data_IF_143827952241
#
_entry.id   IF_143827952241
#
_cell.length_a   1.000
_cell.length_b   1.000
_cell.length_c   1.000
_cell.angle_alpha   90.00
_cell.angle_beta   90.00
_cell.angle_gamma   90.00
#
_symmetry.space_group_name_H-M   'P 1'
#
loop_
_entity.id
_entity.type
_entity.pdbx_description
1 polymer ?
#
# COMPACT_ATOMS: atom_id res chain seq x y z
N UNK A 1 -13.71 -3.09 -34.64
CA UNK A 1 -12.95 -2.06 -33.93
C UNK A 1 -11.69 -2.48 -33.09
N UNK A 2 -10.14 -2.07 -33.44
CA UNK A 2 -9.31 -2.27 -32.19
C UNK A 2 -10.24 -1.81 -30.94
N UNK A 3 -10.42 -2.69 -29.77
CA UNK A 3 -10.75 -2.19 -28.34
C UNK A 3 -9.62 -1.32 -27.80
N UNK A 4 -9.50 0.15 -27.78
CA UNK A 4 -8.11 0.93 -27.23
C UNK A 4 -8.05 -0.04 -25.45
N UNK A 5 -7.33 -0.35 -24.99
CA UNK A 5 -7.03 -0.33 -23.55
C UNK A 5 -7.69 0.88 -23.04
N UNK A 6 -8.58 0.93 -21.97
CA UNK A 6 -9.16 2.16 -21.09
C UNK A 6 -8.09 2.07 -20.09
N UNK A 7 -6.38 2.59 -20.78
CA UNK A 7 -5.88 3.25 -19.72
C UNK A 7 -6.87 4.60 -19.30
N UNK A 8 -6.86 3.88 -17.73
CA UNK A 8 -7.34 5.85 -17.57
C UNK A 8 -6.11 6.94 -17.47
N UNK A 9 -7.33 7.88 -18.11
CA UNK A 9 -6.34 9.27 -17.68
C UNK A 9 -5.85 9.78 -16.17
N UNK A 10 -5.05 10.17 -16.04
CA UNK A 10 -4.68 10.41 -14.04
C UNK A 10 -5.10 11.72 -14.61
N UNK A 11 -5.98 11.93 -13.57
CA UNK A 11 -6.90 13.04 -12.79
C UNK A 11 -5.46 13.90 -12.77
N UNK A 12 -5.35 15.28 -12.93
CA UNK A 12 -4.95 16.31 -13.39
C UNK A 12 -4.54 16.82 -11.62
N UNK A 13 -2.89 16.73 -11.19
CA UNK A 13 -2.89 17.01 -9.61
C UNK A 13 -3.20 18.26 -9.78
N UNK A 14 -4.25 19.46 -8.96
CA UNK A 14 -4.84 20.44 -8.95
C UNK A 14 -2.88 21.03 -8.05
N UNK A 15 -2.70 21.96 -8.99
CA UNK A 15 -1.64 22.76 -8.58
C UNK A 15 -2.09 24.33 -7.88
N UNK A 16 -3.04 24.55 -7.84
CA UNK A 16 -3.68 25.40 -7.06
C UNK A 16 -5.10 24.68 -6.21
N UNK A 17 -5.40 26.00 -5.11
CA UNK A 17 -5.85 25.56 -4.14
C UNK A 17 -7.20 27.19 -3.75
N UNK A 18 -8.76 27.05 -3.39
CA UNK A 18 -9.23 27.90 -3.14
C UNK A 18 -8.32 28.42 -1.58
N UNK A 19 -8.57 29.91 -1.39
CA UNK A 19 -7.77 30.63 -0.53
C UNK A 19 -9.39 30.72 0.09
N UNK A 20 -9.35 31.83 1.36
CA UNK A 20 -10.36 31.48 2.11
C UNK A 20 -11.28 32.91 1.27
N UNK A 21 -10.57 33.94 0.38
CA UNK A 21 -11.37 34.87 0.32
C UNK A 21 -12.06 34.67 -1.43
N UNK A 22 -11.69 33.07 -2.23
CA UNK A 22 -12.07 32.94 -3.38
C UNK A 22 -10.60 33.19 -4.03
N UNK A 23 -9.78 34.09 -3.42
CA UNK A 23 -8.80 33.29 -4.27
C UNK A 23 -8.13 32.21 -4.98
N UNK A 24 -6.94 32.46 -5.54
CA UNK A 24 -6.28 31.22 -5.98
C UNK A 24 -4.93 30.91 -5.68
N UNK A 25 -4.68 30.13 -4.64
CA UNK A 25 -2.86 30.12 -3.98
C UNK A 25 -2.20 29.02 -4.48
N UNK A 26 -1.33 29.68 -5.01
CA UNK A 26 -0.29 28.25 -5.76
C UNK A 26 0.01 27.20 -4.62
N UNK A 27 0.39 26.10 -4.84
CA UNK A 27 0.64 25.18 -3.90
C UNK A 27 2.14 24.88 -4.13
N UNK A 28 2.50 24.79 -2.85
CA UNK A 28 3.89 24.93 -2.70
C UNK A 28 4.49 23.29 -2.72
N UNK A 29 5.95 23.23 -3.04
CA UNK A 29 6.48 22.19 -2.89
C UNK A 29 6.93 21.50 -1.82
N UNK A 30 6.94 19.95 -1.26
CA UNK A 30 7.00 19.46 -0.22
C UNK A 30 8.46 20.24 0.42
N UNK A 31 8.50 20.64 1.73
CA UNK A 31 9.80 21.01 2.81
C UNK A 31 10.44 19.43 2.37
N UNK A 32 11.48 19.40 2.22
CA UNK A 32 13.03 18.85 2.40
C UNK A 32 12.86 18.29 3.85
N UNK A 33 12.84 17.76 5.12
CA UNK A 33 12.66 17.47 6.02
C UNK A 33 13.33 15.92 6.45
N UNK A 34 14.17 15.73 7.84
CA UNK A 34 14.37 14.39 8.42
C UNK A 34 13.68 13.75 8.17
N UNK A 35 13.59 12.28 7.72
CA UNK A 35 12.86 11.62 7.93
C UNK A 35 12.36 10.76 9.63
N UNK A 36 11.33 11.33 9.83
CA UNK A 36 10.38 10.76 11.43
C UNK A 36 9.90 9.56 11.39
N UNK A 37 9.32 8.94 12.25
CA UNK A 37 8.53 7.45 12.86
C UNK A 37 7.37 8.73 13.29
N UNK A 38 6.33 8.60 12.81
CA UNK A 38 5.25 9.26 13.33
C UNK A 38 3.71 9.04 13.65
N UNK A 39 2.99 8.86 14.58
CA UNK A 39 1.34 9.17 14.60
C UNK A 39 0.81 8.58 12.91
N UNK A 40 0.05 7.60 12.63
CA UNK A 40 -0.63 7.61 11.68
C UNK A 40 -1.83 8.53 12.27
N UNK A 41 -2.84 9.30 11.90
CA UNK A 41 -3.91 10.21 11.99
C UNK A 41 -4.90 9.41 13.02
N UNK A 42 -4.78 7.56 13.10
CA UNK A 42 -5.89 7.22 13.80
C UNK A 42 -5.41 6.26 14.90
N UNK A 43 -4.00 5.63 14.97
CA UNK A 43 -3.65 4.48 15.81
C UNK A 43 -2.32 4.05 16.85
N UNK A 44 -1.67 4.17 15.71
CA UNK A 44 -0.06 3.67 16.02
C UNK A 44 1.12 4.94 15.37
N UNK A 45 1.90 5.29 16.34
CA UNK A 45 3.23 5.72 15.65
C UNK A 45 4.07 4.53 14.88
N UNK A 46 3.57 4.81 13.46
CA UNK A 46 4.47 3.39 12.80
C UNK A 46 4.27 3.68 11.09
N UNK A 47 4.33 5.30 10.72
CA UNK A 47 4.35 5.81 9.42
C UNK A 47 5.29 6.66 9.14
N UNK A 48 6.07 5.96 8.38
CA UNK A 48 7.12 7.58 7.24
C UNK A 48 6.93 7.75 5.92
N UNK A 49 7.44 8.38 5.34
CA UNK A 49 7.56 8.78 4.00
C UNK A 49 8.77 9.39 3.40
N UNK A 50 9.42 8.39 2.93
CA UNK A 50 11.08 8.73 2.16
C UNK A 50 11.20 9.50 1.03
N UNK A 51 9.68 9.24 0.55
CA UNK A 51 9.13 10.89 -0.42
C UNK A 51 8.03 10.78 -0.21
N UNK A 52 7.94 12.48 -0.39
CA UNK A 52 6.41 12.97 -0.22
C UNK A 52 6.07 13.24 -1.67
N UNK A 53 4.50 12.77 -2.13
CA UNK A 53 4.19 13.25 -3.18
C UNK A 53 4.47 12.16 -3.77
N UNK A 54 3.98 12.25 -5.11
CA UNK A 54 3.61 11.21 -5.83
C UNK A 54 3.44 11.45 -7.28
N UNK A 55 4.47 11.23 -8.67
CA UNK A 55 4.40 10.96 -10.35
C UNK A 55 2.75 10.53 -10.83
N UNK A 56 1.95 10.27 -9.83
CA UNK A 56 1.00 9.22 -10.10
C UNK A 56 -0.57 10.15 -9.46
N UNK A 57 -1.08 10.73 -10.19
CA UNK A 57 -2.53 11.29 -10.02
C UNK A 57 -3.64 10.20 -10.44
N UNK A 58 -3.35 9.10 -10.19
CA UNK A 58 -4.67 8.05 -9.60
C UNK A 58 -5.91 8.80 -9.01
N UNK A 59 -6.90 8.60 -10.44
CA UNK A 59 -8.52 9.28 -9.60
C UNK A 59 -8.89 8.68 -8.34
N UNK A 60 -9.18 9.41 -7.05
CA UNK A 60 -9.22 8.73 -5.98
C UNK A 60 -8.05 8.32 -4.79
N UNK A 61 -6.93 8.72 -5.68
CA UNK A 61 -5.42 9.11 -4.87
C UNK A 61 -6.20 9.75 -3.15
N UNK A 62 -5.91 8.93 -2.02
CA UNK A 62 -5.73 9.93 -0.56
C UNK A 62 -5.23 10.47 -0.99
N UNK A 63 -3.85 10.43 -0.48
CA UNK A 63 -2.59 10.72 -0.21
C UNK A 63 -2.77 12.44 -1.19
N UNK A 64 -2.93 12.53 -2.11
CA UNK A 64 -3.22 13.38 -3.48
C UNK A 64 -4.43 14.46 -2.71
N UNK A 65 -5.28 14.05 -1.83
CA UNK A 65 -7.05 14.59 -1.78
C UNK A 65 -6.13 15.62 -0.35
N UNK A 66 -5.44 14.34 0.32
CA UNK A 66 -5.00 15.25 1.95
C UNK A 66 -3.80 16.03 1.95
N UNK A 67 -3.30 16.74 0.84
CA UNK A 67 -2.47 17.64 0.63
C UNK A 67 -3.33 18.73 0.68
N UNK A 68 -4.45 19.11 -0.14
CA UNK A 68 -5.09 20.36 -0.25
C UNK A 68 -5.77 20.38 0.80
N UNK A 69 -5.86 19.83 2.11
CA UNK A 69 -7.36 20.29 2.88
C UNK A 69 -6.20 19.95 4.27
N UNK A 70 -4.99 19.32 4.31
CA UNK A 70 -4.84 18.91 5.58
C UNK A 70 -2.80 18.92 5.69
N UNK A 71 -1.97 19.14 4.52
CA UNK A 71 -0.71 19.50 4.73
C UNK A 71 -0.94 20.57 4.06
N UNK A 72 -0.85 21.50 4.14
CA UNK A 72 -0.57 23.19 3.84
C UNK A 72 -0.89 23.22 2.71
N UNK A 73 -1.60 22.61 1.45
CA UNK A 73 -1.26 22.63 0.17
C UNK A 73 -0.08 22.62 -0.29
N UNK A 74 0.35 21.53 -0.49
CA UNK A 74 0.93 20.84 -0.72
C UNK A 74 0.98 20.51 -2.17
N UNK A 75 2.04 20.52 -3.35
CA UNK A 75 2.11 19.58 -4.70
C UNK A 75 2.24 18.23 -4.77
N UNK A 76 1.53 17.61 -4.77
CA UNK A 76 1.54 15.88 -4.83
C UNK A 76 2.58 15.43 -6.03
N UNK A 77 1.89 16.33 -7.16
CA UNK A 77 2.86 15.50 -7.98
C UNK A 77 4.23 15.87 -8.48
N UNK A 78 4.90 16.91 -7.32
CA UNK A 78 6.19 17.07 -7.88
C UNK A 78 6.43 16.26 -6.41
N UNK A 79 7.00 15.22 -6.32
CA UNK A 79 7.67 14.44 -5.50
C UNK A 79 8.93 14.61 -4.64
N UNK A 80 9.31 15.25 -3.28
CA UNK A 80 10.41 15.28 -2.63
C UNK A 80 10.91 13.91 -1.95
N UNK A 81 12.06 14.19 -2.04
CA UNK A 81 12.95 12.55 -1.35
C UNK A 81 13.44 13.63 0.30
N UNK A 82 12.91 12.55 1.57
CA UNK A 82 13.35 13.29 2.68
C UNK A 82 14.81 12.61 2.82
N UNK A 83 15.31 13.30 3.55
CA UNK A 83 16.61 12.94 3.89
C UNK A 83 16.37 11.98 5.36
N UNK A 84 17.41 10.57 5.37
CA UNK A 84 17.50 9.59 5.97
C UNK A 84 18.36 9.65 6.72
N UNK A 85 18.56 10.01 8.29
CA UNK A 85 19.31 9.74 9.09
C UNK A 85 18.96 8.72 10.45
N UNK A 86 20.40 7.75 10.04
CA UNK A 86 20.17 6.38 11.28
C UNK A 86 19.51 6.65 12.21
N UNK A 87 20.65 7.37 13.23
CA UNK A 87 20.12 7.70 14.53
C UNK A 87 18.93 7.66 14.76
N UNK A 88 18.30 9.04 13.60
CA UNK A 88 16.97 9.58 13.88
C UNK A 88 15.72 8.65 14.10
N UNK A 89 16.05 7.46 12.72
CA UNK A 89 14.72 6.54 12.50
C UNK A 89 15.15 5.60 13.59
N UNK A 90 16.22 5.06 14.06
CA UNK A 90 16.56 3.86 15.03
C UNK A 90 16.28 5.00 16.50
N UNK A 91 16.10 5.91 16.76
CA UNK A 91 15.79 6.66 18.28
C UNK A 91 13.66 6.67 17.89
N UNK A 92 13.44 6.71 16.81
CA UNK A 92 12.16 6.84 16.64
C UNK A 92 11.22 5.72 16.84
N UNK A 93 11.50 4.83 16.12
CA UNK A 93 11.45 3.05 16.15
C UNK A 93 11.79 2.84 17.74
N UNK A 94 12.65 2.30 18.28
CA UNK A 94 13.03 2.41 19.67
C UNK A 94 11.69 2.95 20.70
N UNK A 95 11.64 4.35 20.27
CA UNK A 95 10.23 4.97 21.20
C UNK A 95 9.19 4.14 20.60
N UNK A 96 8.53 3.79 19.39
CA UNK A 96 7.58 3.75 18.88
C UNK A 96 7.51 2.09 19.83
N UNK A 97 8.04 1.03 19.63
CA UNK A 97 8.48 0.08 20.19
C UNK A 97 8.10 -0.34 21.53
N UNK A 98 9.26 0.93 22.16
CA UNK A 98 8.74 1.05 23.83
C UNK A 98 7.17 1.48 24.30
N UNK A 99 6.64 2.23 23.27
CA UNK A 99 4.75 2.64 23.60
C UNK A 99 4.23 1.56 22.97
N UNK A 100 4.47 0.62 22.14
CA UNK A 100 3.63 -0.27 21.08
C UNK A 100 4.50 -1.58 21.06
N UNK A 101 5.10 -2.39 22.04
CA UNK A 101 5.77 -3.62 22.04
C UNK A 101 5.60 -4.49 21.02
N UNK A 102 4.25 -4.44 20.55
CA UNK A 102 3.72 -5.28 19.11
C UNK A 102 4.21 -5.31 18.18
N UNK A 103 4.76 -3.55 17.53
CA UNK A 103 4.92 -3.26 16.66
C UNK A 103 6.17 -3.65 16.28
N UNK A 104 6.48 -4.35 15.53
CA UNK A 104 7.67 -5.08 14.75
C UNK A 104 7.75 -4.23 13.13
N UNK A 105 6.99 -3.27 12.87
CA UNK A 105 6.84 -3.01 11.51
C UNK A 105 6.83 -1.46 11.32
N UNK A 106 7.02 -0.69 10.35
CA UNK A 106 6.86 0.70 9.96
C UNK A 106 6.77 0.67 8.27
N UNK A 107 5.58 0.99 8.42
CA UNK A 107 5.35 1.59 6.79
C UNK A 107 5.81 2.60 6.21
N UNK A 108 6.56 2.32 5.06
CA UNK A 108 6.46 3.44 3.86
C UNK A 108 5.53 3.43 2.90
N UNK A 109 5.04 5.02 2.36
CA UNK A 109 4.63 5.00 1.36
C UNK A 109 2.68 5.05 1.87
N UNK A 110 2.99 6.30 2.86
CA UNK A 110 1.58 6.71 3.44
C UNK A 110 1.44 7.70 2.25
N UNK A 111 1.95 9.15 1.87
CA UNK A 111 1.64 10.06 1.42
C UNK A 111 3.05 10.61 0.40
N UNK A 112 3.31 9.81 -0.15
CA UNK A 112 4.14 9.61 -1.16
C UNK A 112 4.75 8.23 -1.74
N UNK A 113 5.55 7.73 -3.03
CA UNK A 113 5.87 6.76 -3.29
C UNK A 113 7.34 6.76 -3.44
N UNK A 114 7.76 5.67 -2.29
CA UNK A 114 8.79 5.08 -1.83
C UNK A 114 10.02 4.85 -3.57
N UNK A 115 8.93 4.56 -4.35
CA UNK A 115 10.30 3.86 -5.57
C UNK A 115 10.57 5.12 -6.73
N UNK A 116 9.98 6.17 -5.97
CA UNK A 116 10.37 7.13 -6.66
C UNK A 116 12.17 7.59 -6.44
N UNK A 117 12.61 6.92 -5.10
CA UNK A 117 14.17 7.34 -4.99
C UNK A 117 14.14 5.61 -3.95
N UNK A 118 14.34 4.57 -4.63
CA UNK A 118 14.90 3.53 -4.02
C UNK A 118 16.37 3.88 -2.70
N UNK A 119 17.26 4.60 -3.73
CA UNK A 119 17.94 4.52 -2.02
C UNK A 119 17.57 4.82 -0.89
N UNK A 120 17.15 6.05 -0.55
CA UNK A 120 16.48 6.70 0.57
C UNK A 120 15.20 5.57 1.33
N UNK A 121 14.86 4.52 0.54
CA UNK A 121 13.87 3.59 0.52
C UNK A 121 14.76 2.78 1.28
N UNK A 122 15.83 2.22 0.90
CA UNK A 122 16.46 1.35 1.07
C UNK A 122 17.75 1.44 2.32
N UNK A 123 17.96 2.93 2.39
CA UNK A 123 18.21 2.98 3.81
C UNK A 123 17.55 3.46 4.78
N UNK A 124 15.89 3.79 4.67
CA UNK A 124 15.68 3.57 5.81
C UNK A 124 15.34 2.04 6.35
N UNK A 125 15.01 1.51 5.10
CA UNK A 125 15.17 -0.45 5.75
C UNK A 125 15.84 -1.01 6.17
N UNK A 126 17.15 -0.29 5.85
CA UNK A 126 18.91 -0.96 6.88
C UNK A 126 18.34 -0.42 8.22
N UNK A 127 18.20 0.39 8.35
CA UNK A 127 18.23 1.43 9.79
C UNK A 127 17.22 0.97 10.54
N UNK A 128 16.04 0.25 10.17
CA UNK A 128 14.82 -0.39 10.55
C UNK A 128 14.96 -1.83 11.20
N UNK A 129 16.07 -2.46 10.42
CA UNK A 129 16.44 -3.48 10.33
C UNK A 129 17.65 -4.29 11.12
N UNK A 130 18.25 -3.12 11.15
CA UNK A 130 19.24 -3.41 12.60
C UNK A 130 18.29 -3.23 14.46
N UNK A 131 17.25 -2.67 14.02
CA UNK A 131 17.13 -2.61 15.29
C UNK A 131 15.50 -4.00 15.57
N UNK A 132 15.39 -4.85 14.56
CA UNK A 132 14.42 -5.75 14.68
C UNK A 132 13.40 -5.44 13.54
N UNK A 133 13.26 -4.33 13.43
CA UNK A 133 11.87 -3.58 12.70
C UNK A 133 11.64 -4.07 11.65
N UNK A 134 10.29 -4.46 10.70
CA UNK A 134 10.32 -4.72 9.10
C UNK A 134 9.94 -3.39 9.01
N UNK A 135 10.55 -2.85 7.43
CA UNK A 135 9.87 -2.26 6.85
C UNK A 135 8.80 -2.57 6.14
N UNK A 136 7.39 -1.65 5.91
CA UNK A 136 6.68 -2.46 5.01
C UNK A 136 6.83 -0.88 3.66
N UNK A 137 7.07 -1.15 2.74
CA UNK A 137 7.29 -0.34 1.50
C UNK A 137 5.75 -0.44 0.47
N UNK A 138 5.18 0.63 0.79
CA UNK A 138 3.94 0.18 0.03
C UNK A 138 4.06 1.49 -1.35
N UNK A 139 4.38 0.68 -2.93
CA UNK A 139 4.90 1.08 -4.28
C UNK A 139 3.96 1.26 -5.30
N UNK A 140 3.48 2.05 -6.09
CA UNK A 140 3.40 1.91 -7.53
C UNK A 140 4.91 1.00 -8.54
N UNK A 141 5.81 1.44 -7.87
CA UNK A 141 7.07 0.58 -8.81
C UNK A 141 6.78 2.35 -9.54
N UNK A 142 7.01 3.23 -9.87
CA UNK A 142 7.31 3.93 -11.15
C UNK A 142 8.81 3.87 -11.62
N UNK A 143 9.76 4.12 -10.82
CA UNK A 143 11.20 3.77 -11.06
C UNK A 143 10.92 2.40 -10.30
N UNK A 144 11.48 1.12 -11.50
CA UNK A 144 11.88 -0.45 -10.74
C UNK A 144 13.53 -0.22 -9.81
N UNK A 145 13.14 -0.62 -9.13
CA UNK A 145 14.37 -1.24 -8.03
C UNK A 145 15.91 -2.28 -8.78
N UNK A 146 17.05 -1.39 -8.42
CA UNK A 146 17.80 -2.61 -9.39
C UNK A 146 17.81 -3.67 -7.81
N UNK A 147 18.78 -4.61 -8.73
CA UNK A 147 19.31 -5.62 -8.08
C UNK A 147 20.09 -5.77 -6.78
N UNK A 148 20.98 -4.49 -6.76
CA UNK A 148 21.19 -4.22 -5.81
C UNK A 148 20.60 -4.08 -4.27
N UNK A 149 19.38 -3.00 -5.14
CA UNK A 149 18.43 -2.62 -3.89
C UNK A 149 17.39 -3.57 -3.55
N UNK A 150 17.15 -4.61 -3.98
CA UNK A 150 16.39 -5.85 -4.33
C UNK A 150 17.02 -6.48 -2.88
N UNK A 151 18.67 -6.53 -3.24
CA UNK A 151 19.23 -7.29 -2.21
C UNK A 151 19.48 -7.09 -0.76
N UNK A 152 19.98 -5.20 -0.73
CA UNK A 152 19.58 -4.68 0.19
C UNK A 152 18.34 -4.66 1.22
N UNK A 153 17.21 -4.90 0.69
CA UNK A 153 15.72 -4.44 1.07
C UNK A 153 16.18 -6.16 1.48
N UNK A 154 16.13 -7.36 1.19
CA UNK A 154 15.84 -8.75 1.28
C UNK A 154 16.60 -8.72 2.63
N UNK A 155 18.28 -8.35 2.72
CA UNK A 155 18.96 -8.59 3.64
C UNK A 155 18.21 -7.57 5.18
N UNK A 156 17.60 -6.56 4.74
CA UNK A 156 17.09 -5.85 5.59
C UNK A 156 15.51 -6.35 6.33
N UNK A 157 14.97 -7.45 5.69
CA UNK A 157 13.82 -7.66 6.32
C UNK A 157 13.12 -7.52 5.47
N UNK A 158 12.77 -6.31 4.70
CA UNK A 158 11.83 -5.46 4.06
C UNK A 158 10.28 -6.59 3.38
N UNK A 159 9.24 -5.58 3.22
CA UNK A 159 8.47 -6.40 2.63
C UNK A 159 7.79 -5.20 1.35
N UNK A 160 7.63 -5.76 0.58
CA UNK A 160 7.27 -5.28 -1.00
C UNK A 160 5.84 -5.43 -1.26
N UNK A 161 4.92 -4.27 -1.08
CA UNK A 161 3.36 -4.03 -1.46
C UNK A 161 3.53 -3.51 -2.66
N UNK A 162 3.20 -4.30 -3.56
CA UNK A 162 2.80 -3.63 -4.61
C UNK A 162 1.20 -3.10 -5.16
N UNK A 163 1.23 -1.67 -4.85
CA UNK A 163 -0.57 -1.12 -5.02
C UNK A 163 -0.77 -1.50 -6.59
N UNK A 164 -1.90 -2.49 -6.66
CA UNK A 164 -2.62 -2.39 -8.01
C UNK A 164 -3.94 -1.45 -8.15
N UNK A 165 -3.99 -1.02 -9.10
CA UNK A 165 -5.54 -0.89 -9.21
C UNK A 165 -5.46 -0.92 -10.76
N UNK A 166 -7.03 -1.71 -11.11
CA UNK A 166 -7.23 -2.15 -12.09
C UNK A 166 -7.82 -0.55 -12.71
N UNK A 167 -7.11 -0.48 -14.40
CA UNK A 167 -7.11 0.73 -15.20
C UNK A 167 -5.96 1.29 -15.28
N UNK A 168 -5.24 1.13 -14.27
CA UNK A 168 -4.22 1.61 -14.43
C UNK A 168 -2.74 1.09 -15.00
N UNK A 169 -3.11 -0.32 -13.69
CA UNK A 169 -2.43 -1.70 -14.43
C UNK A 169 -2.71 -2.25 -15.16
N UNK A 170 -2.42 -3.01 -15.89
CA UNK A 170 -3.25 -3.83 -16.80
C UNK A 170 -2.10 -5.18 -16.85
N UNK A 171 -2.82 -6.33 -16.94
CA UNK A 171 -2.45 -7.65 -17.33
C UNK A 171 -1.16 -8.05 -18.76
N UNK A 172 -0.48 -8.87 -18.78
CA UNK A 172 0.73 -8.86 -19.39
C UNK A 172 0.73 -9.32 -20.61
N UNK A 173 -0.59 -9.98 -20.73
CA UNK A 173 -0.99 -11.06 -21.74
C UNK A 173 -2.32 -9.89 -22.16
N UNK A 174 -2.83 -9.05 -21.68
CA UNK A 174 -3.58 -8.15 -22.21
C UNK A 174 -3.49 -7.42 -22.95
N UNK A 175 -2.56 -7.71 -24.28
CA UNK A 175 -1.45 -7.34 -25.36
C UNK A 175 -2.40 -6.23 -26.55
N UNK A 176 -2.76 -5.83 -26.30
CA UNK A 176 -3.70 -4.68 -27.20
C UNK A 176 -2.99 -3.94 -27.61
N UNK A 177 -1.84 -4.14 -29.04
CA UNK A 177 -1.64 -2.79 -30.00
C UNK A 177 0.01 -3.05 -29.62
N UNK A 178 0.99 -3.45 -30.62
CA UNK A 178 1.75 -4.01 -30.54
C UNK A 178 3.32 -2.70 -29.35
N UNK A 179 3.31 -3.23 -28.15
CA UNK A 179 4.51 -2.86 -27.56
C UNK A 179 4.66 -4.05 -26.34
N UNK A 180 5.93 -5.10 -27.67
CA UNK A 180 6.78 -5.90 -26.66
C UNK A 180 7.88 -5.35 -25.57
N UNK A 181 8.33 -3.83 -25.82
CA UNK A 181 9.33 -3.48 -25.26
C UNK A 181 8.83 -2.72 -23.93
N UNK A 182 8.95 -2.76 -22.89
CA UNK A 182 8.46 -1.30 -21.89
C UNK A 182 7.26 -2.24 -20.96
N UNK A 183 6.93 -3.31 -21.09
CA UNK A 183 6.16 -3.47 -20.28
C UNK A 183 6.29 -3.21 -18.21
N UNK A 184 6.09 -2.00 -17.92
CA UNK A 184 6.62 -1.61 -16.73
C UNK A 184 5.71 -2.65 -15.66
N UNK A 185 4.37 -3.36 -15.80
CA UNK A 185 3.88 -4.53 -14.73
C UNK A 185 4.60 -5.82 -15.25
N UNK A 186 4.83 -6.48 -16.00
CA UNK A 186 5.51 -7.39 -16.24
C UNK A 186 6.65 -7.13 -15.21
N UNK A 187 7.32 -6.38 -16.17
CA UNK A 187 8.65 -5.70 -15.13
C UNK A 187 9.10 -5.91 -13.59
N UNK A 188 7.71 -5.07 -13.24
CA UNK A 188 7.65 -4.98 -11.73
C UNK A 188 7.25 -6.61 -11.13
N UNK A 189 6.58 -7.44 -11.49
CA UNK A 189 5.91 -8.99 -11.53
C UNK A 189 7.24 -9.78 -11.53
N UNK A 190 8.34 -9.29 -12.20
CA UNK A 190 9.34 -10.11 -12.16
C UNK A 190 10.24 -9.79 -11.10
N UNK A 191 10.62 -8.54 -11.06
CA UNK A 191 11.10 -8.14 -9.76
C UNK A 191 10.75 -8.37 -8.39
N UNK A 192 9.53 -8.78 -7.92
CA UNK A 192 8.80 -9.11 -6.97
C UNK A 192 9.08 -10.97 -6.85
N UNK A 193 8.40 -11.52 -7.85
CA UNK A 193 9.66 -13.08 -8.22
C UNK A 193 11.50 -13.05 -7.82
N UNK A 194 11.53 -12.15 -8.63
CA UNK A 194 13.13 -12.18 -7.81
C UNK A 194 13.27 -12.08 -6.01
N UNK A 195 12.53 -11.06 -5.35
CA UNK A 195 12.60 -10.56 -4.64
C UNK A 195 11.57 -11.60 -3.25
N UNK A 196 11.39 -12.41 -3.92
CA UNK A 196 10.47 -13.12 -3.21
C UNK A 196 11.49 -14.35 -2.99
N UNK A 197 11.71 -15.31 -4.20
CA UNK A 197 12.72 -16.13 -4.50
C UNK A 197 14.31 -15.79 -3.17
N UNK A 198 14.77 -14.48 -2.71
CA UNK A 198 15.86 -13.57 -2.05
C UNK A 198 15.27 -14.31 -0.48
N UNK A 199 13.80 -13.66 -0.26
CA UNK A 199 13.24 -13.26 1.21
C UNK A 199 12.48 -14.92 1.61
N UNK A 200 11.98 -15.64 0.63
CA UNK A 200 11.33 -16.62 0.98
C UNK A 200 11.74 -17.83 2.14
N UNK A 201 11.63 -18.18 3.27
CA UNK A 201 12.00 -19.36 3.50
C UNK A 201 12.27 -20.19 3.18
N UNK A 202 13.11 -21.72 3.27
CA UNK A 202 12.94 -22.69 2.35
C UNK A 202 12.18 -23.39 2.75
N UNK A 203 11.34 -24.34 2.27
CA UNK A 203 10.48 -24.95 2.30
C UNK A 203 8.75 -24.46 2.83
N UNK A 204 8.86 -23.30 2.83
CA UNK A 204 7.77 -22.38 2.36
C UNK A 204 6.85 -22.07 1.65
N UNK A 205 5.51 -22.37 1.51
CA UNK A 205 4.81 -22.49 0.05
C UNK A 205 4.19 -20.73 -0.06
N UNK A 206 4.27 -19.91 1.44
CA UNK A 206 3.66 -18.64 1.22
C UNK A 206 4.76 -17.74 1.07
N UNK A 207 5.19 -16.36 0.69
CA UNK A 207 5.62 -15.42 0.63
C UNK A 207 5.37 -14.81 2.27
N UNK A 208 6.54 -14.28 2.39
CA UNK A 208 6.07 -13.40 4.21
C UNK A 208 6.79 -12.00 3.84
N UNK A 209 7.48 -11.81 2.18
CA UNK A 209 7.98 -10.61 1.90
C UNK A 209 7.27 -9.72 0.49
N UNK A 210 6.06 -10.48 0.57
CA UNK A 210 5.73 -9.80 -1.23
C UNK A 210 4.50 -10.09 -0.73
N UNK A 211 3.86 -8.99 -1.36
CA UNK A 211 2.12 -8.61 -0.70
C UNK A 211 1.72 -8.21 -2.30
N UNK A 212 0.44 -8.56 -3.11
CA UNK A 212 0.12 -7.99 -3.96
C UNK A 212 -1.23 -7.09 -3.94
N UNK A 213 -1.13 -6.18 -3.40
CA UNK A 213 -2.42 -5.20 -2.93
C UNK A 213 -3.50 -4.97 -4.25
N UNK A 214 -4.73 -5.65 -3.94
CA UNK A 214 -5.43 -5.53 -5.44
C UNK A 214 -6.39 -4.46 -4.84
N UNK A 215 -6.28 -3.40 -5.45
CA UNK A 215 -7.65 -2.05 -5.48
C UNK A 215 -9.15 -3.02 -6.28
N UNK A 216 -9.46 -4.16 -5.58
CA UNK A 216 -10.45 -4.83 -6.20
C UNK A 216 -11.77 -4.11 -6.57
N UNK A 217 -12.72 -3.85 -7.44
CA UNK A 217 -14.38 -4.06 -7.61
C UNK A 217 -14.63 -5.12 -8.17
N UNK A 218 -16.26 -4.81 -8.23
CA UNK A 218 -17.49 -5.63 -9.06
C UNK A 218 -16.97 -4.72 -10.64
N UNK A 219 -16.68 -5.22 -10.98
CA UNK A 219 -17.08 -4.78 -12.46
C UNK A 219 -17.86 -5.22 -13.04
N UNK A 220 -19.10 -4.71 -14.14
CA UNK A 220 -19.92 -5.27 -15.56
C UNK A 220 -19.33 -6.06 -16.61
N UNK A 221 -18.65 -7.40 -16.29
CA UNK A 221 -18.45 -8.41 -17.27
C UNK A 221 -19.46 -8.65 -18.28
N UNK A 222 -20.39 -8.15 -18.14
CA UNK A 222 -21.16 -7.71 -19.67
C UNK A 222 -20.70 -6.69 -20.95
N UNK A 223 -20.28 -5.49 -19.93
CA UNK A 223 -19.48 -4.16 -20.80
C UNK A 223 -18.34 -4.49 -21.08
N UNK A 224 -18.27 -4.34 -22.46
CA UNK A 224 -16.66 -4.94 -23.25
C UNK A 224 -14.93 -4.45 -22.55
N UNK A 225 -15.76 -3.49 -21.83
CA UNK A 225 -14.67 -2.41 -20.65
C UNK A 225 -14.21 -3.23 -19.15
N UNK A 226 -15.60 -3.15 -18.89
CA UNK A 226 -15.80 -3.76 -17.19
C UNK A 226 -15.84 -5.07 -17.35
N UNK A 227 -15.61 -6.06 -18.56
CA UNK A 227 -14.78 -7.48 -18.39
C UNK A 227 -13.49 -7.46 -18.34
N UNK A 228 -12.89 -6.34 -19.62
CA UNK A 228 -11.19 -6.20 -18.91
C UNK A 228 -10.81 -5.59 -17.67
N UNK A 229 -11.44 -5.07 -17.16
CA UNK A 229 -10.96 -4.41 -15.46
C UNK A 229 -11.09 -5.87 -14.71
N UNK A 230 -12.16 -6.21 -15.10
CA UNK A 230 -12.31 -7.65 -14.10
C UNK A 230 -11.65 -8.73 -14.50
N UNK A 231 -11.14 -9.18 -15.87
CA UNK A 231 -9.82 -10.42 -16.35
C UNK A 231 -8.91 -9.49 -15.69
N UNK A 232 -8.50 -8.20 -15.18
CA UNK A 232 -7.33 -7.78 -15.62
C UNK A 232 -6.88 -8.04 -13.70
N UNK A 233 -7.91 -7.94 -12.79
CA UNK A 233 -8.18 -8.02 -11.61
C UNK A 233 -7.67 -9.69 -11.35
N UNK A 234 -8.15 -10.53 -12.11
CA UNK A 234 -8.29 -12.18 -11.79
C UNK A 234 -7.06 -12.61 -12.19
N UNK A 235 -6.70 -11.93 -12.87
CA UNK A 235 -4.57 -12.66 -13.49
C UNK A 235 -4.08 -12.02 -12.30
N UNK A 236 -4.52 -10.49 -11.71
CA UNK A 236 -3.09 -10.68 -10.88
C UNK A 236 -3.38 -11.88 -9.67
N UNK A 237 -4.48 -11.96 -9.17
CA UNK A 237 -4.85 -12.63 -8.23
C UNK A 237 -4.91 -13.78 -8.25
N UNK A 238 -4.78 -14.40 -9.52
CA UNK A 238 -4.15 -15.57 -9.69
C UNK A 238 -2.91 -15.78 -10.08
N UNK A 239 -2.14 -15.01 -10.63
CA UNK A 239 -0.47 -14.76 -10.59
C UNK A 239 -0.35 -14.48 -9.26
N UNK A 240 -0.62 -13.47 -8.20
CA UNK A 240 -0.21 -13.67 -6.37
C UNK A 240 -0.29 -15.59 -6.31
N UNK A 241 -1.45 -15.80 -5.97
CA UNK A 241 -1.63 -17.15 -5.62
C UNK A 241 -0.28 -18.41 -6.67
N UNK A 242 -0.63 -18.12 -7.81
CA UNK A 242 0.26 -19.12 -8.52
C UNK A 242 1.49 -18.84 -7.61
N UNK A 243 2.07 -17.81 -7.48
CA UNK A 243 3.99 -17.52 -7.04
C UNK A 243 3.42 -17.67 -5.01
N UNK A 244 2.58 -17.81 -5.01
CA UNK A 244 2.45 -17.83 -3.33
C UNK A 244 2.30 -16.82 -2.86
N UNK A 245 2.02 -15.25 -3.41
CA UNK A 245 1.89 -14.27 -2.75
C UNK A 245 1.14 -13.96 -2.09
N UNK A 246 1.00 -13.07 -1.38
CA UNK A 246 -0.06 -12.55 -0.20
C UNK A 246 -1.10 -11.84 -0.90
N UNK A 247 -2.24 -11.96 -0.97
CA UNK A 247 -2.79 -11.18 -1.56
C UNK A 247 -3.75 -10.20 -0.42
N UNK A 248 -3.69 -8.75 -0.88
CA UNK A 248 -3.80 -7.46 0.57
C UNK A 248 -5.37 -7.07 -0.60
N UNK A 249 -6.59 -7.84 -0.52
CA UNK A 249 -7.70 -6.73 -1.07
C UNK A 249 -8.22 -5.49 -0.47
N UNK A 250 -8.11 -4.12 -1.35
CA UNK A 250 -8.57 -3.34 -0.47
C UNK A 250 -9.11 -2.33 -1.22
N UNK A 251 -10.86 -2.27 -0.75
CA UNK A 251 -11.99 -2.13 -1.55
C UNK A 251 -11.66 -0.31 -1.75
N UNK A 252 -11.45 0.19 -3.09
CA UNK A 252 -11.55 1.28 -3.92
C UNK A 252 -12.22 2.13 -3.24
N UNK A 253 -12.37 3.35 -3.26
CA UNK A 253 -13.41 4.32 -3.42
C UNK A 253 -13.61 5.04 -4.47
N UNK A 254 -14.62 4.60 -5.34
CA UNK A 254 -15.01 5.36 -6.11
C UNK A 254 -15.83 6.58 -6.36
N UNK A 255 -15.55 7.86 -7.07
CA UNK A 255 -16.12 8.99 -6.73
C UNK A 255 -17.76 8.82 -7.42
N UNK A 256 -18.47 8.07 -7.59
CA UNK A 256 -19.47 8.54 -8.24
C UNK A 256 -19.03 8.51 -9.89
N UNK A 257 -19.93 8.80 -10.15
CA UNK A 257 -19.89 9.47 -11.75
C UNK A 257 -18.37 10.42 -12.32
N UNK A 258 -17.59 10.71 -11.32
CA UNK A 258 -16.68 11.02 -11.80
C UNK A 258 -15.18 10.73 -11.79
N UNK A 259 -15.19 9.43 -11.33
CA UNK A 259 -13.80 7.96 -11.31
C UNK A 259 -14.46 7.66 -12.50
N UNK A 260 -13.29 7.12 -13.86
CA UNK A 260 -13.97 6.68 -15.20
C UNK A 260 -14.05 5.91 -15.09
N UNK A 261 -13.37 4.97 -13.98
CA UNK A 261 -14.67 3.32 -14.45
C UNK A 261 -16.20 3.20 -14.01
N UNK A 262 -16.54 3.58 -13.13
CA UNK A 262 -17.57 4.13 -12.49
C UNK A 262 -18.98 3.15 -13.64
N UNK A 263 -19.20 3.70 -14.99
CA UNK A 263 -19.86 3.30 -15.66
C UNK A 263 -19.37 1.54 -16.16
N UNK A 264 -18.30 1.12 -15.57
CA UNK A 264 -17.81 -0.11 -15.78
C UNK A 264 -18.21 -1.03 -14.94
N UNK A 265 -18.68 -0.32 -13.82
CA UNK A 265 -18.65 -1.37 -12.68
C UNK A 265 -20.64 -1.78 -12.55
N UNK A 266 -20.86 -2.82 -11.89
CA UNK A 266 -21.86 -3.76 -11.75
C UNK A 266 -23.00 -3.19 -10.71
N UNK A 267 -23.15 -2.21 -10.62
CA UNK A 267 -23.78 -1.23 -9.69
C UNK A 267 -24.63 -2.15 -8.81
N UNK A 268 -25.42 -3.38 -9.91
CA UNK A 268 -26.63 -4.45 -9.18
C UNK A 268 -25.91 -5.15 -7.94
N UNK A 269 -24.43 -5.98 -8.47
CA UNK A 269 -23.55 -6.61 -7.36
C UNK A 269 -22.77 -6.03 -6.55
N UNK A 270 -22.75 -4.18 -6.67
CA UNK A 270 -21.70 -3.32 -5.44
C UNK A 270 -22.90 -3.54 -4.80
N UNK A 271 -23.03 -4.36 -3.61
CA UNK A 271 -23.39 -3.91 -2.11
C UNK A 271 -23.03 -2.40 -1.65
N UNK A 272 -24.19 -1.88 -0.49
CA UNK A 272 -24.08 -1.21 0.07
C UNK A 272 -22.61 -0.79 0.86
N UNK A 273 -22.38 0.48 0.74
CA UNK A 273 -20.66 0.87 0.98
C UNK A 273 -20.22 0.60 2.42
N UNK A 274 -19.11 0.35 3.00
CA UNK A 274 -19.03 0.36 4.27
C UNK A 274 -18.47 1.55 4.93
N UNK A 275 -19.49 2.13 5.69
CA UNK A 275 -18.40 3.57 6.31
C UNK A 275 -17.19 3.13 7.28
N UNK A 276 -16.05 4.19 6.63
CA UNK A 276 -15.20 5.08 7.48
C UNK A 276 -15.90 5.37 8.41
N UNK A 277 -16.64 4.43 9.64
CA UNK A 277 -16.94 5.09 11.28
C UNK A 277 -15.95 5.58 11.81
N UNK A 278 -15.70 6.25 12.09
CA UNK A 278 -14.74 6.52 13.23
C UNK A 278 -16.03 6.46 15.03
N UNK A 279 -15.25 6.39 15.85
CA UNK A 279 -16.09 5.82 16.88
C UNK A 279 -17.15 7.39 16.79
N UNK A 280 -18.12 7.24 18.09
CA UNK A 280 -19.26 7.70 18.56
C UNK A 280 -18.51 9.17 18.52
N UNK A 281 -18.97 10.06 16.91
CA UNK A 281 -18.83 11.71 17.26
C UNK A 281 -18.62 12.32 15.99
N UNK A 282 -19.55 13.38 16.00
CA UNK A 282 -20.46 14.35 15.24
C UNK A 282 -19.23 14.82 14.60
N UNK A 283 -19.06 14.06 12.56
CA UNK A 283 -18.02 14.60 12.08
C UNK A 283 -17.95 13.44 10.67
N UNK A 284 -17.93 14.28 9.78
CA UNK A 284 -18.50 14.12 8.60
C UNK A 284 -18.26 12.44 8.22
N UNK A 285 -19.61 11.48 7.96
CA UNK A 285 -18.89 10.13 7.76
C UNK A 285 -18.25 10.13 6.15
N UNK A 286 -16.97 9.48 6.02
CA UNK A 286 -16.24 8.63 5.07
C UNK A 286 -16.49 7.99 4.79
N UNK A 287 -17.03 7.39 3.48
CA UNK A 287 -17.67 6.18 2.69
C UNK A 287 -16.31 5.60 2.23
N UNK A 288 -16.26 3.82 2.13
CA UNK A 288 -15.58 3.48 1.81
C UNK A 288 -16.23 1.95 1.03
N UNK A 289 -15.80 1.30 -0.28
CA UNK A 289 -16.65 0.45 -0.89
C UNK A 289 -16.66 -0.62 -0.61
N UNK A 290 -17.52 -1.80 -1.88
CA UNK A 290 -18.57 -2.51 -1.21
C UNK A 290 -17.29 -4.18 -0.74
N UNK A 291 -17.99 -4.63 -0.45
CA UNK A 291 -18.04 -6.53 -0.10
C UNK A 291 -17.68 -7.44 -1.00
N UNK A 292 -16.92 -7.70 -1.57
CA UNK A 292 -16.95 -9.01 -2.44
C UNK A 292 -17.61 -10.14 -2.10
N UNK A 293 -18.66 -10.18 -2.25
CA UNK A 293 -18.90 -11.54 -1.60
C UNK A 293 -20.82 -11.82 -1.88
N UNK A 294 -21.58 -12.39 -2.16
CA UNK A 294 -23.05 -12.69 -2.44
C UNK A 294 -23.69 -13.05 -1.42
N UNK A 295 -22.50 -13.34 -0.35
CA UNK A 295 -22.91 -15.07 0.70
C UNK A 295 -23.36 -14.30 1.72
N UNK A 296 -22.76 -12.52 2.04
CA UNK A 296 -22.40 -12.53 3.46
C UNK A 296 -21.62 -13.02 4.25
N UNK A 297 -20.35 -12.57 4.32
CA UNK A 297 -18.66 -12.71 5.16
C UNK A 297 -18.88 -12.77 6.36
N UNK A 298 -19.40 -13.98 6.65
CA UNK A 298 -19.15 -14.20 8.75
C UNK A 298 -17.60 -13.92 8.90
N UNK A 299 -17.50 -12.68 9.21
CA UNK A 299 -15.96 -12.24 9.33
C UNK A 299 -14.70 -13.12 10.00
N UNK A 300 -14.80 -14.13 10.34
CA UNK A 300 -13.87 -14.88 11.28
C UNK A 300 -13.71 -16.11 10.76
N UNK A 301 -14.51 -16.82 10.02
CA UNK A 301 -14.22 -18.22 10.04
C UNK A 301 -13.73 -18.98 8.50
N UNK A 302 -13.67 -17.73 7.63
CA UNK A 302 -13.37 -18.65 6.29
C UNK A 302 -12.35 -17.56 4.85
N UNK A 303 -11.12 -17.11 6.18
CA UNK A 303 -10.22 -16.86 5.22
C UNK A 303 -8.96 -17.57 4.77
N UNK A 304 -9.29 -18.11 3.54
CA UNK A 304 -8.26 -19.07 2.86
C UNK A 304 -7.19 -17.88 3.36
N UNK A 305 -6.15 -18.68 3.64
CA UNK A 305 -5.09 -18.50 3.88
C UNK A 305 -3.92 -17.03 3.90
N UNK A 306 -4.31 -17.02 1.75
CA UNK A 306 -3.50 -16.44 1.05
C UNK A 306 -4.32 -15.26 0.83
N UNK A 307 -5.80 -14.87 1.03
CA UNK A 307 -6.01 -13.42 1.48
C UNK A 307 -5.99 -12.83 2.46
N UNK A 308 -5.79 -11.21 2.19
CA UNK A 308 -5.26 -10.68 3.62
C UNK A 308 -6.78 -9.61 3.14
N UNK A 309 -7.85 -9.61 3.73
CA UNK A 309 -9.45 -8.78 3.46
C UNK A 309 -8.40 -7.04 4.16
N UNK A 310 -8.64 -5.68 3.66
CA UNK A 310 -8.55 -4.92 4.88
C UNK A 310 -10.09 -5.13 5.27
N UNK A 311 -10.24 -5.35 6.80
CA UNK A 311 -11.10 -5.32 7.75
C UNK A 311 -11.17 -4.07 8.34
N UNK A 312 -12.03 -3.06 7.95
CA UNK A 312 -12.31 -2.14 8.05
C UNK A 312 -12.85 -1.65 9.80
N UNK A 313 -13.57 -3.10 10.21
CA UNK A 313 -13.78 -2.89 11.53
C UNK A 313 -12.82 -3.53 12.68
N UNK A 314 -11.36 -3.36 12.21
CA UNK A 314 -10.45 -3.34 13.20
C UNK A 314 -10.09 -2.15 13.83
N UNK A 315 -10.32 -2.04 15.31
CA UNK A 315 -9.82 -1.01 15.76
C UNK A 315 -8.69 -0.18 15.71
N UNK A 316 -7.76 -1.07 14.62
CA UNK A 316 -6.45 -0.32 14.35
C UNK A 316 -6.88 0.04 12.83
N UNK A 317 -7.18 1.03 11.98
CA UNK A 317 -7.92 1.43 10.64
C UNK A 317 -6.99 1.21 9.28
N UNK A 318 -7.61 1.07 8.13
CA UNK A 318 -7.75 0.29 6.93
C UNK A 318 -6.34 0.67 5.52
N UNK A 319 -5.79 1.19 6.22
CA UNK A 319 -4.44 1.50 5.20
C UNK A 319 -2.83 0.81 5.94
N UNK A 320 -3.30 -0.05 6.77
CA UNK A 320 -1.98 -0.40 7.81
C UNK A 320 -1.67 -1.95 7.82
N UNK A 321 -2.12 -2.89 6.87
CA UNK A 321 -1.67 -4.10 7.24
C UNK A 321 0.35 -4.31 6.97
N UNK A 322 0.85 -4.12 8.17
CA UNK A 322 2.12 -4.71 8.63
C UNK A 322 1.18 -6.10 9.59
N UNK A 323 1.06 -6.86 9.44
CA UNK A 323 0.18 -8.12 9.22
C UNK A 323 0.63 -8.73 11.44
N UNK A 324 0.09 -7.98 12.21
CA UNK A 324 0.32 -8.77 13.56
C UNK A 324 -0.60 -9.62 13.46
N UNK A 325 -0.03 -10.93 13.86
CA UNK A 325 -1.31 -12.16 14.29
C UNK A 325 -1.65 -11.40 15.68
N UNK A 326 -2.49 -10.79 16.19
CA UNK A 326 -3.05 -10.48 17.33
C UNK A 326 -2.76 -12.04 19.09
N UNK A 327 -3.15 -12.67 18.25
CA UNK A 327 -2.61 -14.32 19.06
C UNK A 327 -0.87 -14.63 18.98
N UNK A 328 -0.28 -14.50 17.92
CA UNK A 328 0.62 -14.31 18.37
C UNK A 328 1.74 -13.32 18.36
N UNK A 329 1.46 -12.94 20.11
CA UNK A 329 2.44 -11.68 20.60
C UNK A 329 3.73 -12.32 20.53
N UNK A 330 4.24 -11.99 19.58
CA UNK A 330 5.55 -12.14 19.23
C UNK A 330 6.93 -12.15 20.41
N UNK A 331 6.95 -13.58 20.80
CA UNK A 331 7.52 -14.01 21.46
C UNK A 331 9.29 -13.21 21.64
N UNK A 332 9.37 -11.55 21.18
CA UNK A 332 10.41 -11.22 21.46
C UNK A 332 11.13 -11.42 22.66
N UNK A 333 12.07 -12.33 22.81
CA UNK A 333 12.68 -12.34 23.57
C UNK A 333 13.83 -11.26 23.71
N UNK A 334 13.74 -9.96 23.60
CA UNK A 334 14.96 -9.46 24.29
C UNK A 334 15.88 -9.99 24.72
N UNK A 335 17.03 -10.33 24.00
CA UNK A 335 18.04 -10.87 25.11
C UNK A 335 19.04 -10.15 25.31
N UNK A 336 18.59 -9.06 26.44
CA UNK A 336 19.88 -8.41 27.41
C UNK A 336 20.47 -9.31 28.15
N UNK A 337 21.70 -9.62 27.62
CA UNK A 337 22.84 -10.35 28.29
C UNK A 337 22.80 -9.40 29.56
N UNK A 338 22.32 -10.02 30.81
CA UNK A 338 22.83 -10.02 32.07
C UNK A 338 22.49 -10.93 32.76
N UNK A 339 23.13 -12.17 32.98
CA UNK A 339 24.01 -13.05 33.96
C UNK A 339 22.65 -13.66 34.42
N UNK A 340 21.41 -13.85 34.20
CA UNK A 340 20.57 -14.97 35.40
C UNK A 340 19.67 -15.84 34.17
N UNK A 341 19.98 -17.47 35.06
CA UNK A 341 19.24 -18.51 34.29
C UNK A 341 18.05 -18.32 34.78
N UNK A 342 17.45 -18.81 33.84
CA UNK A 342 15.72 -19.10 34.45
C UNK A 342 15.56 -20.17 33.53
N UNK A 343 14.60 -21.40 34.36
CA UNK A 343 14.83 -22.50 33.81
C UNK A 343 13.39 -22.52 32.44
N UNK A 344 13.37 -23.33 31.86
CA UNK A 344 12.22 -23.16 31.09
C UNK A 344 11.41 -24.54 31.45
N UNK A 345 10.12 -24.69 31.84
CA UNK A 345 9.48 -25.92 31.56
C UNK A 345 8.34 -25.75 30.50
N UNK A 346 8.20 -26.32 29.50
CA UNK A 346 7.36 -26.30 28.12
C UNK A 346 5.65 -26.27 28.48
#
# INVERSE_FOLDING_TARGET
MAIQLPVIAKEPVRTKSPGQHGETIPKANFDVCLVRIGGNNKTSDNVTDTTRGCSGGCYGCYAARSMGVFQGRRRFDQPETQIVVGEIVQHDLLQMVRKEPYLDWVRNGVMGDPSLDWDSAVELSEYAGRVGIRTVIISKFWTLPTDEHLKRLALSGAILHFSLIPGYEWAPDLIVGKRRDGNRVRDICSALVAYDKMTRPKGMKEADSVYMRICSAEFDRNHPIGGLLAHTQDFFANFAKKQGFRILETPWKFEGKSDPRWEFLDHEKMDRAKSYTLGEGRGRKKTAGPILSPEGFDKYKEWKPFVIACDTTCDVCPNQCGTVDKEKGADVRIMIQNGEKISIKN
#
